data_IF_772116899026
#
_entry.id   IF_772116899026
#
_cell.length_a   1.000
_cell.length_b   1.000
_cell.length_c   1.000
_cell.angle_alpha   90.00
_cell.angle_beta   90.00
_cell.angle_gamma   90.00
#
_symmetry.space_group_name_H-M   'P 1'
#
loop_
_entity.id
_entity.type
_entity.pdbx_description
1 polymer ?
#
# COMPACT_ATOMS: atom_id res chain seq x y z
N UNK A 1 -25.96 -36.81 11.49
CA UNK A 1 -26.80 -35.58 10.80
C UNK A 1 -25.90 -34.52 11.37
N UNK A 2 -25.43 -33.50 9.98
CA UNK A 2 -25.04 -32.13 10.76
C UNK A 2 -25.99 -31.31 10.73
N UNK A 3 -26.15 -30.67 11.96
CA UNK A 3 -27.45 -29.58 12.31
C UNK A 3 -27.35 -28.80 11.31
N UNK A 4 -28.49 -28.19 10.37
CA UNK A 4 -28.47 -27.05 9.72
C UNK A 4 -27.72 -25.64 10.19
N UNK A 5 -27.90 -25.29 11.30
CA UNK A 5 -27.38 -24.06 12.36
C UNK A 5 -25.48 -24.42 12.45
N UNK A 6 -25.44 -25.10 12.04
CA UNK A 6 -23.43 -25.82 11.55
C UNK A 6 -23.41 -25.49 10.66
N UNK A 7 -24.10 -25.81 9.55
CA UNK A 7 -23.89 -25.61 7.98
C UNK A 7 -23.93 -24.21 7.55
N UNK A 8 -25.43 -23.12 8.20
CA UNK A 8 -25.45 -22.06 8.43
C UNK A 8 -24.08 -21.31 8.86
N UNK A 9 -22.84 -21.34 10.09
CA UNK A 9 -22.15 -20.98 10.62
C UNK A 9 -20.93 -21.25 9.88
N UNK A 10 -21.11 -22.28 9.45
CA UNK A 10 -19.90 -22.84 8.34
C UNK A 10 -19.71 -21.88 7.04
N UNK A 11 -21.02 -21.38 6.67
CA UNK A 11 -20.90 -20.67 5.66
C UNK A 11 -21.07 -19.08 5.58
N UNK A 12 -21.20 -18.50 7.22
CA UNK A 12 -21.06 -17.48 7.72
C UNK A 12 -19.62 -17.09 7.71
N UNK A 13 -18.56 -18.05 8.25
CA UNK A 13 -17.25 -17.50 8.72
C UNK A 13 -16.77 -18.12 7.41
N UNK A 14 -17.39 -18.69 6.50
CA UNK A 14 -16.54 -18.97 4.89
C UNK A 14 -16.36 -17.95 3.94
N UNK A 15 -17.69 -17.26 4.24
CA UNK A 15 -17.54 -15.84 3.21
C UNK A 15 -16.10 -14.92 3.52
N UNK A 16 -16.20 -14.51 4.93
CA UNK A 16 -14.88 -13.50 4.79
C UNK A 16 -13.61 -14.03 4.32
N UNK A 17 -13.44 -15.25 4.35
CA UNK A 17 -11.82 -15.67 3.64
C UNK A 17 -11.71 -15.76 2.14
N UNK A 18 -12.95 -15.78 1.74
CA UNK A 18 -12.83 -15.61 0.41
C UNK A 18 -12.98 -14.17 -0.35
N UNK A 19 -13.58 -13.56 0.60
CA UNK A 19 -13.41 -11.78 0.11
C UNK A 19 -11.78 -11.29 0.68
N UNK A 20 -11.00 -11.72 1.39
CA UNK A 20 -9.79 -11.11 1.54
C UNK A 20 -8.96 -11.59 0.30
N UNK A 21 -8.93 -10.91 -0.76
CA UNK A 21 -7.84 -10.41 -1.83
C UNK A 21 -6.44 -10.89 -1.39
N UNK A 22 -5.79 -11.64 -1.05
CA UNK A 22 -4.33 -11.72 -0.68
C UNK A 22 -3.74 -11.50 -2.01
N UNK A 23 -2.30 -10.68 -2.13
CA UNK A 23 -1.17 -10.53 -2.79
C UNK A 23 -1.05 -11.27 -3.81
N UNK A 24 -1.03 -11.33 -4.88
CA UNK A 24 -0.06 -13.12 -5.63
C UNK A 24 1.23 -12.91 -5.41
N UNK A 25 1.77 -14.14 -5.52
CA UNK A 25 3.13 -14.71 -4.79
C UNK A 25 4.02 -14.11 -5.69
N UNK A 26 3.50 -13.89 -7.40
CA UNK A 26 4.29 -13.49 -8.17
C UNK A 26 3.93 -12.56 -9.20
N UNK A 27 4.65 -11.61 -10.25
CA UNK A 27 3.86 -10.83 -11.39
C UNK A 27 4.47 -11.73 -12.60
N UNK A 28 3.46 -11.26 -13.36
CA UNK A 28 3.16 -11.85 -15.06
C UNK A 28 4.01 -10.99 -15.43
N UNK A 29 4.78 -11.02 -16.84
CA UNK A 29 5.63 -10.92 -17.84
C UNK A 29 5.28 -8.98 -18.08
N UNK A 30 4.20 -8.89 -17.79
CA UNK A 30 3.06 -7.53 -18.27
C UNK A 30 3.31 -7.00 -16.67
N UNK A 31 3.37 -7.20 -15.59
CA UNK A 31 3.91 -6.30 -14.11
C UNK A 31 5.06 -5.47 -14.15
N UNK A 32 4.67 -4.43 -13.73
CA UNK A 32 5.62 -3.29 -13.69
C UNK A 32 5.48 -2.37 -12.12
N UNK A 33 6.71 -1.82 -11.55
CA UNK A 33 6.92 -1.40 -10.51
C UNK A 33 7.48 0.16 -10.85
N UNK A 34 6.86 1.37 -9.79
CA UNK A 34 6.67 2.49 -9.83
C UNK A 34 7.13 3.18 -8.74
N UNK A 35 8.32 4.19 -9.07
CA UNK A 35 8.18 5.18 -8.27
C UNK A 35 7.54 6.22 -7.69
N UNK A 36 6.77 6.58 -7.06
CA UNK A 36 5.45 7.35 -6.81
C UNK A 36 5.79 8.03 -5.72
N UNK A 37 5.58 9.84 -6.38
CA UNK A 37 6.28 10.96 -5.73
C UNK A 37 4.72 11.80 -5.35
N UNK A 38 4.33 11.67 -4.21
CA UNK A 38 3.59 12.79 -3.88
C UNK A 38 4.51 14.19 -3.05
N UNK A 39 4.61 15.23 -3.72
CA UNK A 39 4.64 16.56 -3.94
C UNK A 39 5.00 16.98 -2.53
N UNK A 40 5.56 18.06 -1.88
CA UNK A 40 5.58 18.63 -1.10
C UNK A 40 3.70 19.28 -0.20
N UNK A 41 3.60 18.77 1.39
CA UNK A 41 2.75 20.00 1.31
C UNK A 41 2.63 20.53 2.64
N UNK A 42 2.18 20.80 3.66
CA UNK A 42 2.17 21.82 4.52
C UNK A 42 2.92 21.40 6.20
N UNK A 43 2.17 20.09 6.18
CA UNK A 43 2.35 19.91 7.79
C UNK A 43 3.79 19.48 7.73
N UNK A 44 4.52 19.23 8.80
CA UNK A 44 5.99 18.66 9.20
C UNK A 44 6.60 17.26 8.84
N UNK A 45 5.42 16.48 8.79
CA UNK A 45 5.69 15.51 8.59
C UNK A 45 5.41 14.97 6.68
N UNK A 46 5.08 16.30 6.01
CA UNK A 46 4.94 15.79 4.10
C UNK A 46 5.69 17.26 3.91
N UNK A 47 6.53 17.95 4.43
CA UNK A 47 6.93 18.93 4.06
C UNK A 47 7.94 18.82 3.02
N UNK A 48 8.61 17.77 3.00
CA UNK A 48 9.31 17.17 1.55
C UNK A 48 8.97 16.81 0.95
N UNK A 49 7.81 16.39 0.99
CA UNK A 49 7.14 15.49 0.21
C UNK A 49 6.89 14.11 0.39
N UNK A 50 6.87 12.70 -0.79
CA UNK A 50 6.56 11.53 0.31
C UNK A 50 6.81 10.62 -1.33
N UNK A 51 7.41 9.39 -0.91
CA UNK A 51 7.81 8.26 -2.27
C UNK A 51 7.23 7.37 -1.57
N UNK A 52 7.07 6.39 -2.18
CA UNK A 52 6.11 4.88 -2.19
C UNK A 52 6.49 4.06 -3.54
N UNK A 53 6.06 2.72 -3.18
CA UNK A 53 6.57 1.96 -4.33
C UNK A 53 5.16 1.47 -5.24
N UNK A 54 4.68 1.57 -6.48
CA UNK A 54 3.15 1.02 -6.74
C UNK A 54 3.98 0.04 -7.54
N UNK A 55 3.59 -1.19 -7.19
CA UNK A 55 3.12 -2.27 -7.92
C UNK A 55 2.21 -2.26 -8.72
N UNK A 56 1.76 -2.57 -10.19
CA UNK A 56 0.58 -3.14 -11.12
C UNK A 56 0.82 -3.89 -12.06
N UNK A 57 0.03 -4.75 -11.57
CA UNK A 57 -0.32 -5.97 -12.56
C UNK A 57 -1.74 -5.78 -13.57
N UNK A 58 -1.70 -5.56 -14.55
CA UNK A 58 -3.10 -5.93 -15.05
C UNK A 58 -3.85 -7.07 -15.29
N UNK A 59 -3.00 -7.70 -15.40
CA UNK A 59 -3.39 -9.46 -15.82
C UNK A 59 -4.07 -9.73 -14.41
N UNK A 60 -3.39 -9.48 -13.30
CA UNK A 60 -3.61 -9.85 -11.83
C UNK A 60 -4.74 -8.75 -11.45
N UNK A 61 -5.46 -8.04 -11.96
CA UNK A 61 -5.96 -6.92 -10.83
C UNK A 61 -5.18 -6.33 -10.38
N UNK A 62 -3.76 -6.02 -9.96
CA UNK A 62 -3.08 -5.96 -9.24
C UNK A 62 -2.92 -4.33 -9.33
N UNK A 63 -3.07 -3.64 -8.24
CA UNK A 63 -2.32 -2.09 -8.45
C UNK A 63 -2.30 -1.69 -7.09
N UNK A 64 -1.16 -1.23 -6.46
CA UNK A 64 -1.22 -1.09 -5.39
C UNK A 64 0.14 -0.38 -4.66
N UNK A 65 -0.15 0.66 -3.87
CA UNK A 65 1.13 1.38 -3.65
C UNK A 65 0.90 1.35 -1.92
N UNK A 66 2.73 0.88 -1.76
CA UNK A 66 3.17 0.15 -0.79
C UNK A 66 4.36 1.70 -0.12
N UNK A 67 3.83 2.02 1.09
CA UNK A 67 4.40 2.99 1.79
C UNK A 67 5.62 3.07 2.70
N UNK A 68 6.97 3.31 2.80
CA UNK A 68 7.85 3.10 3.69
C UNK A 68 7.63 4.41 4.33
N UNK A 69 7.36 4.34 5.94
CA UNK A 69 7.68 5.73 6.33
C UNK A 69 6.24 5.72 7.09
N UNK A 70 5.26 4.94 7.33
CA UNK A 70 3.98 5.46 7.37
C UNK A 70 4.36 5.56 9.45
N UNK A 71 3.26 6.19 9.92
CA UNK A 71 3.57 6.14 11.28
C UNK A 71 1.96 6.55 12.29
N UNK A 72 1.77 6.44 13.23
CA UNK A 72 0.53 6.66 14.34
C UNK A 72 0.53 8.10 14.02
N UNK A 73 -0.69 8.76 13.77
CA UNK A 73 -0.65 10.29 14.15
C UNK A 73 -1.53 10.57 15.56
N UNK A 74 -2.10 9.77 16.00
CA UNK A 74 -2.70 9.79 17.39
C UNK A 74 -2.05 9.56 18.39
N UNK A 75 -0.56 8.80 18.40
CA UNK A 75 0.06 8.92 19.37
C UNK A 75 0.59 9.88 19.93
N UNK A 76 0.71 10.04 21.50
CA UNK A 76 1.15 11.24 22.26
C UNK A 76 2.64 11.33 22.44
N UNK A 77 2.32 12.86 22.08
CA UNK A 77 4.02 13.46 21.67
C UNK A 77 3.68 13.43 19.82
N UNK A 78 3.48 13.34 19.08
CA UNK A 78 3.53 13.15 17.97
C UNK A 78 4.82 13.89 17.31
N UNK A 79 4.62 15.13 17.46
CA UNK A 79 5.64 16.15 16.78
C UNK A 79 6.87 16.27 17.52
N UNK A 80 6.74 15.94 18.62
CA UNK A 80 8.31 16.10 19.23
C UNK A 80 9.04 14.67 18.57
N UNK A 81 8.25 13.44 19.08
CA UNK A 81 9.00 12.31 18.56
C UNK A 81 9.45 12.66 16.53
N UNK A 82 8.68 12.97 16.28
CA UNK A 82 9.01 13.03 14.78
C UNK A 82 10.03 14.29 14.63
N UNK A 83 10.32 15.02 15.21
CA UNK A 83 11.61 15.75 15.34
C UNK A 83 12.56 14.86 15.37
N UNK A 84 12.56 14.28 16.64
CA UNK A 84 13.71 13.36 17.35
C UNK A 84 13.66 12.68 16.70
N UNK A 85 12.57 11.59 15.69
CA UNK A 85 13.04 10.73 14.92
C UNK A 85 12.82 9.46 15.93
N UNK A 86 11.76 9.86 16.78
CA UNK A 86 11.38 8.38 17.40
C UNK A 86 10.10 7.74 17.52
N UNK A 87 9.55 7.79 15.60
CA UNK A 87 8.44 7.23 15.72
C UNK A 87 8.12 5.68 15.57
N UNK A 88 7.82 5.20 15.84
CA UNK A 88 7.20 3.89 15.10
C UNK A 88 6.64 3.71 13.82
N UNK A 89 7.94 3.29 12.64
CA UNK A 89 7.49 3.56 11.49
C UNK A 89 7.23 1.94 11.09
N UNK A 90 5.82 1.93 9.93
CA UNK A 90 5.90 0.51 9.74
C UNK A 90 5.42 0.50 8.08
N UNK A 91 5.43 -0.32 7.39
CA UNK A 91 5.04 -0.63 5.97
C UNK A 91 3.51 -0.54 6.21
N UNK A 92 2.79 0.19 5.35
CA UNK A 92 1.44 0.69 4.64
C UNK A 92 1.27 0.35 3.29
N UNK A 93 -0.23 -0.35 2.63
CA UNK A 93 -0.38 -0.24 1.59
C UNK A 93 -1.80 0.03 1.55
N UNK A 94 -2.02 0.79 0.49
CA UNK A 94 -3.17 0.72 -0.06
C UNK A 94 -3.62 1.04 -1.65
N UNK A 95 -4.67 0.66 -2.29
CA UNK A 95 -4.99 0.42 -3.42
C UNK A 95 -4.20 1.86 -4.35
N UNK A 96 -3.59 2.05 -5.24
CA UNK A 96 -2.96 3.45 -6.02
C UNK A 96 -3.99 4.13 -6.08
N UNK A 97 -5.27 4.10 -6.52
CA UNK A 97 -7.10 4.66 -6.22
C UNK A 97 -6.86 5.20 -5.21
N UNK A 98 -6.65 4.70 -3.83
CA UNK A 98 -7.00 5.42 -2.73
C UNK A 98 -5.84 6.34 -2.32
N UNK A 99 -4.58 6.20 -2.81
CA UNK A 99 -3.75 6.86 -2.87
C UNK A 99 -3.59 8.10 -3.03
N UNK A 100 -3.81 7.96 -4.81
CA UNK A 100 -4.18 9.42 -5.59
C UNK A 100 -5.69 10.23 -5.20
N UNK A 101 -6.57 9.57 -4.56
CA UNK A 101 -7.49 10.25 -3.92
C UNK A 101 -7.27 11.07 -2.30
N UNK A 102 -6.22 10.72 -2.24
CA UNK A 102 -5.66 10.99 -0.65
C UNK A 102 -4.68 12.38 -1.10
N UNK A 103 -3.73 12.01 -1.75
CA UNK A 103 -3.33 13.38 -2.51
C UNK A 103 -4.09 14.15 -2.80
N UNK A 104 -5.22 14.12 -3.79
CA UNK A 104 -5.86 15.32 -4.49
C UNK A 104 -6.57 15.92 -3.30
N UNK A 105 -7.03 15.32 -2.12
CA UNK A 105 -7.79 15.69 -1.04
C UNK A 105 -6.87 16.40 -0.35
N UNK A 106 -5.54 16.28 0.35
CA UNK A 106 -4.47 17.20 0.25
C UNK A 106 -3.82 18.21 -0.17
N UNK A 107 -4.93 18.22 -1.60
CA UNK A 107 -4.47 19.25 -2.84
C UNK A 107 -3.00 19.04 -3.36
N UNK A 108 -2.81 17.94 -2.98
CA UNK A 108 -1.03 17.16 -3.49
C UNK A 108 -1.02 16.88 -4.85
N UNK A 109 0.09 17.38 -5.57
CA UNK A 109 0.55 16.14 -7.18
C UNK A 109 0.99 14.77 -6.69
N UNK A 110 0.52 13.75 -7.22
CA UNK A 110 1.05 12.38 -7.25
C UNK A 110 1.60 12.21 -8.50
N UNK A 111 3.01 12.35 -8.83
CA UNK A 111 3.86 11.77 -9.88
C UNK A 111 4.29 10.54 -9.59
N UNK A 112 4.50 9.89 -10.94
CA UNK A 112 4.62 8.74 -11.06
C UNK A 112 5.64 8.35 -12.17
N UNK A 113 6.93 7.58 -11.59
CA UNK A 113 7.90 7.04 -12.50
C UNK A 113 8.28 5.45 -12.64
N UNK A 114 7.92 5.35 -14.05
CA UNK A 114 8.33 3.49 -13.81
C UNK A 114 9.76 3.12 -13.76
N UNK A 115 9.93 2.08 -12.63
CA UNK A 115 11.27 1.45 -12.93
C UNK A 115 12.07 0.86 -14.06
N UNK A 116 13.67 1.69 -14.66
CA UNK A 116 13.83 1.14 -15.81
C UNK A 116 14.57 0.16 -15.36
N UNK A 117 13.80 -1.36 -14.97
CA UNK A 117 14.69 -2.58 -14.41
C UNK A 117 14.08 -3.79 -15.52
N UNK A 118 15.19 -4.92 -15.29
CA UNK A 118 14.90 -5.85 -15.74
C UNK A 118 13.70 -6.75 -15.02
N UNK A 119 13.44 -7.98 -16.29
CA UNK A 119 12.48 -8.83 -15.80
C UNK A 119 12.55 -9.38 -14.30
N UNK A 120 13.91 -10.18 -13.93
CA UNK A 120 15.21 -10.63 -12.56
C UNK A 120 15.22 -9.65 -11.30
N UNK A 121 15.27 -8.56 -11.53
CA UNK A 121 15.62 -7.03 -10.90
C UNK A 121 14.01 -6.69 -10.31
N UNK A 122 13.01 -7.14 -11.24
CA UNK A 122 11.86 -6.59 -10.75
C UNK A 122 11.07 -7.76 -10.01
N UNK A 123 11.41 -9.08 -10.36
CA UNK A 123 10.73 -10.06 -9.71
C UNK A 123 11.46 -10.03 -8.17
N UNK A 124 12.56 -10.02 -8.69
CA UNK A 124 13.39 -9.56 -6.99
C UNK A 124 13.08 -8.89 -5.91
N UNK A 125 12.40 -7.39 -6.48
CA UNK A 125 12.28 -6.71 -5.86
C UNK A 125 10.64 -7.22 -4.90
N UNK A 126 9.62 -7.52 -5.91
CA UNK A 126 8.51 -8.37 -5.44
C UNK A 126 8.37 -8.80 -4.64
N UNK A 127 9.57 -10.12 -4.74
CA UNK A 127 9.62 -11.07 -3.79
C UNK A 127 10.27 -10.47 -2.53
N UNK A 128 11.00 -9.58 -2.40
CA UNK A 128 11.48 -9.18 -0.71
C UNK A 128 10.04 -8.90 -0.16
#
# INVERSE_FOLDING_TARGET
MMRVSTVLLLLLAAVPAVLARQLPDSLTAQGRIYVVTTLPGDLVYNRYGHTAIRVFDRRQGLDVTFNFGTFDFEQPGFVQKFVDGELDYFLSYSSTRRASQTARIQDRTMRQQLLDINREQRDAIYAA
#
